data_IF_902131922621
#
_entry.id   IF_902131922621
#
_cell.length_a   1.000
_cell.length_b   1.000
_cell.length_c   1.000
_cell.angle_alpha   90.00
_cell.angle_beta   90.00
_cell.angle_gamma   90.00
#
_symmetry.space_group_name_H-M   'P 1'
#
loop_
_entity.id
_entity.type
_entity.pdbx_description
1 polymer ?
#
# COMPACT_ATOMS: atom_id res chain seq x y z
N UNK A 1 -24.75 10.12 17.64
CA UNK A 1 -24.03 9.06 16.83
C UNK A 1 -25.25 8.88 15.84
N UNK A 2 -24.96 8.05 14.71
CA UNK A 2 -25.78 7.76 13.21
C UNK A 2 -25.66 6.89 13.34
N UNK A 3 -26.00 5.81 14.45
CA UNK A 3 -25.80 4.00 14.52
C UNK A 3 -26.28 3.44 13.23
N UNK A 4 -27.60 3.63 12.47
CA UNK A 4 -27.99 3.26 11.47
C UNK A 4 -27.41 3.16 10.17
N UNK A 5 -26.13 4.62 10.44
CA UNK A 5 -25.91 5.14 8.74
C UNK A 5 -24.37 4.16 9.02
N UNK A 6 -23.56 4.31 10.20
CA UNK A 6 -22.68 3.43 10.77
C UNK A 6 -22.91 1.80 10.05
N UNK A 7 -23.83 1.54 10.79
CA UNK A 7 -24.42 -0.27 10.22
C UNK A 7 -24.69 -0.03 8.61
N UNK A 8 -25.26 0.41 7.83
CA UNK A 8 -25.21 0.49 6.58
C UNK A 8 -23.88 0.46 5.83
N UNK A 9 -22.68 1.81 6.28
CA UNK A 9 -21.53 1.50 5.33
C UNK A 9 -20.93 0.78 6.21
N UNK A 10 -20.94 0.26 7.31
CA UNK A 10 -20.17 -1.10 7.72
C UNK A 10 -20.18 -2.44 7.02
N UNK A 11 -21.76 -2.46 6.43
CA UNK A 11 -22.47 -3.60 5.61
C UNK A 11 -21.88 -2.75 4.30
N UNK A 12 -21.81 -1.75 3.39
CA UNK A 12 -21.39 -1.43 2.26
C UNK A 12 -19.62 -1.66 1.85
N UNK A 13 -19.20 -1.70 2.90
CA UNK A 13 -17.43 -1.67 2.76
C UNK A 13 -16.79 -2.65 2.59
N UNK A 14 -17.85 -4.07 3.04
CA UNK A 14 -17.73 -6.02 2.86
C UNK A 14 -18.20 -5.96 1.06
N UNK A 15 -18.77 -5.24 0.18
CA UNK A 15 -18.88 -5.32 -0.74
C UNK A 15 -18.05 -5.37 -2.13
N UNK A 16 -16.77 -5.10 -1.48
CA UNK A 16 -15.31 -5.68 -2.36
C UNK A 16 -15.29 -7.44 -2.53
N UNK A 17 -15.92 -7.94 -1.24
CA UNK A 17 -15.89 -9.37 -1.45
C UNK A 17 -16.18 -10.68 -2.28
N UNK A 18 -17.36 -9.83 -2.96
CA UNK A 18 -18.26 -10.37 -3.87
C UNK A 18 -17.45 -10.33 -5.38
N UNK A 19 -16.45 -9.62 -5.65
CA UNK A 19 -15.34 -9.34 -6.44
C UNK A 19 -14.55 -10.15 -6.56
N UNK A 20 -14.05 -11.20 -5.25
CA UNK A 20 -12.79 -11.68 -4.82
C UNK A 20 -13.26 -13.11 -6.09
N UNK A 21 -12.15 -13.25 -6.82
CA UNK A 21 -12.21 -14.91 -7.18
C UNK A 21 -10.79 -15.75 -6.04
N UNK A 22 -12.08 -16.79 -6.08
CA UNK A 22 -11.11 -17.98 -4.79
C UNK A 22 -10.26 -18.65 -5.45
N UNK A 23 -10.50 -19.04 -7.07
CA UNK A 23 -9.24 -19.69 -7.74
C UNK A 23 -8.03 -18.83 -8.27
N UNK A 24 -8.37 -17.37 -8.31
CA UNK A 24 -7.15 -16.60 -9.08
C UNK A 24 -6.41 -16.09 -7.67
N UNK A 25 -7.22 -16.11 -6.91
CA UNK A 25 -6.95 -15.44 -5.31
C UNK A 25 -6.77 -13.87 -5.66
N UNK A 26 -7.47 -12.90 -6.67
CA UNK A 26 -7.39 -11.78 -7.00
C UNK A 26 -9.04 -11.03 -6.95
N UNK A 27 -9.11 -9.91 -6.96
CA UNK A 27 -10.35 -8.91 -7.35
C UNK A 27 -10.34 -9.05 -8.76
N UNK A 28 -11.43 -9.10 -9.13
CA UNK A 28 -12.02 -8.97 -10.52
C UNK A 28 -13.23 -8.14 -11.00
N UNK A 29 -13.50 -7.32 -12.01
CA UNK A 29 -15.13 -6.40 -12.01
C UNK A 29 -15.82 -7.75 -12.63
N UNK A 30 -17.03 -7.66 -11.92
CA UNK A 30 -18.51 -7.80 -12.82
C UNK A 30 -19.03 -7.04 -12.94
N UNK A 31 -20.31 -7.87 -14.00
CA UNK A 31 -21.17 -7.11 -14.63
C UNK A 31 -22.73 -7.16 -13.50
N UNK A 32 -23.27 -5.97 -13.95
CA UNK A 32 -24.60 -6.06 -13.26
C UNK A 32 -25.32 -7.54 -12.98
N UNK A 33 -25.56 -8.28 -13.70
CA UNK A 33 -25.66 -9.66 -13.31
C UNK A 33 -24.75 -10.49 -12.41
N UNK A 34 -23.54 -10.08 -12.17
CA UNK A 34 -22.82 -11.02 -11.25
C UNK A 34 -21.87 -11.94 -12.06
N UNK A 35 -21.74 -11.77 -13.43
CA UNK A 35 -20.68 -12.28 -14.37
C UNK A 35 -19.18 -11.85 -13.97
N UNK A 36 -18.31 -12.59 -14.24
CA UNK A 36 -16.76 -12.33 -14.30
C UNK A 36 -16.59 -11.66 -15.46
N UNK A 37 -16.80 -10.14 -16.00
CA UNK A 37 -16.24 -9.32 -17.19
C UNK A 37 -15.11 -9.92 -17.60
N UNK A 38 -14.38 -10.18 -17.02
CA UNK A 38 -13.13 -10.79 -17.50
C UNK A 38 -12.52 -11.76 -16.37
N UNK A 39 -11.40 -12.47 -16.63
CA UNK A 39 -10.24 -13.11 -15.67
C UNK A 39 -8.60 -12.63 -16.22
N UNK A 40 -8.71 -11.78 -16.97
CA UNK A 40 -7.17 -11.62 -17.18
C UNK A 40 -6.89 -10.58 -16.06
N UNK A 41 -5.98 -10.96 -14.92
CA UNK A 41 -5.14 -10.05 -14.25
C UNK A 41 -4.32 -8.93 -14.63
N UNK A 42 -4.05 -8.75 -15.81
CA UNK A 42 -3.40 -7.38 -16.02
C UNK A 42 -3.90 -6.64 -17.07
N UNK A 43 -5.25 -7.21 -17.29
CA UNK A 43 -6.25 -6.01 -17.94
C UNK A 43 -7.08 -5.21 -17.36
N UNK A 44 -6.81 -3.72 -18.05
CA UNK A 44 -7.57 -2.74 -17.32
C UNK A 44 -8.66 -2.93 -17.70
N UNK A 45 -9.76 -3.41 -18.39
CA UNK A 45 -11.23 -3.55 -18.87
C UNK A 45 -11.99 -3.81 -17.15
N UNK A 46 -12.93 -2.58 -17.22
CA UNK A 46 -13.89 -2.80 -15.86
C UNK A 46 -13.24 -2.05 -14.85
N UNK A 47 -12.09 -1.58 -15.22
CA UNK A 47 -11.83 -0.88 -13.61
C UNK A 47 -11.26 0.74 -14.27
N UNK A 48 -10.84 1.58 -13.56
CA UNK A 48 -10.56 2.94 -13.15
C UNK A 48 -9.16 3.26 -12.89
N UNK A 49 -8.39 2.74 -13.36
CA UNK A 49 -6.88 3.22 -13.83
C UNK A 49 -5.97 2.28 -12.83
N UNK A 50 -6.78 0.86 -12.92
CA UNK A 50 -5.79 -0.12 -11.83
C UNK A 50 -6.25 -1.73 -12.76
N UNK A 51 -5.64 -2.58 -12.33
CA UNK A 51 -6.24 -3.68 -12.85
C UNK A 51 -6.23 -4.97 -11.71
N UNK A 52 -6.60 -6.32 -11.68
CA UNK A 52 -6.65 -7.12 -10.63
C UNK A 52 -5.37 -7.07 -9.66
N UNK A 53 -4.50 -6.85 -10.09
CA UNK A 53 -3.17 -7.14 -9.57
C UNK A 53 -2.49 -5.78 -8.57
N UNK A 54 -3.25 -4.52 -9.07
CA UNK A 54 -2.73 -3.45 -8.50
C UNK A 54 -4.34 -2.94 -7.44
N UNK A 55 -5.55 -3.61 -7.42
CA UNK A 55 -6.65 -3.13 -6.69
C UNK A 55 -7.06 -4.35 -6.42
N UNK A 56 -6.25 -5.19 -5.97
CA UNK A 56 -6.88 -6.53 -5.18
C UNK A 56 -6.08 -6.05 -3.29
N UNK A 57 -4.97 -5.44 -3.21
CA UNK A 57 -4.65 -4.94 -2.17
C UNK A 57 -5.23 -4.04 -1.54
N UNK A 58 -5.48 -2.93 -1.78
CA UNK A 58 -6.07 -1.60 -1.67
C UNK A 58 -7.82 -1.73 -1.11
N UNK A 59 -7.45 -2.71 -0.61
CA UNK A 59 -8.81 -2.75 0.65
C UNK A 59 -8.33 -3.09 2.15
N UNK A 60 -7.27 -1.80 2.74
CA UNK A 60 -7.10 -1.19 3.92
C UNK A 60 -7.69 -1.25 4.79
N UNK A 61 -9.08 -1.31 4.69
CA UNK A 61 -10.03 -1.66 5.37
C UNK A 61 -10.02 -3.04 6.17
N UNK A 62 -9.63 -4.08 5.05
CA UNK A 62 -10.20 -5.73 5.23
C UNK A 62 -9.33 -6.54 5.11
N UNK A 63 -7.80 -5.86 5.40
CA UNK A 63 -6.19 -6.72 4.95
C UNK A 63 -7.04 -8.03 5.95
N UNK A 64 -7.40 -8.49 6.95
CA UNK A 64 -7.69 -9.69 8.04
C UNK A 64 -8.41 -10.50 6.68
N UNK A 65 -9.47 -10.00 6.44
CA UNK A 65 -10.70 -10.59 5.74
C UNK A 65 -10.28 -10.79 4.26
N UNK A 66 -8.80 -10.38 3.73
CA UNK A 66 -8.34 -10.76 2.12
C UNK A 66 -7.49 -11.63 2.60
N UNK A 67 -6.56 -11.97 3.89
CA UNK A 67 -5.50 -12.96 4.23
C UNK A 67 -6.56 -14.35 4.41
N UNK A 68 -7.85 -14.23 5.15
CA UNK A 68 -8.83 -15.41 4.95
C UNK A 68 -9.24 -15.95 3.93
N UNK A 69 -9.68 -14.92 2.92
CA UNK A 69 -10.16 -15.18 1.64
C UNK A 69 -9.23 -15.66 0.55
N UNK A 70 -7.70 -15.37 0.74
CA UNK A 70 -6.57 -15.56 0.21
C UNK A 70 -6.05 -17.35 0.23
N UNK A 71 -6.41 -17.29 1.75
CA UNK A 71 -6.34 -18.66 2.48
C UNK A 71 -5.01 -18.59 3.04
N UNK A 72 -4.77 -17.63 4.21
CA UNK A 72 -3.83 -17.26 5.00
C UNK A 72 -2.68 -16.43 4.69
N UNK A 73 -2.19 -16.60 5.82
CA UNK A 73 -0.90 -15.26 5.59
C UNK A 73 0.14 -15.37 4.94
N UNK A 74 0.78 -16.51 4.75
CA UNK A 74 1.88 -17.33 3.51
C UNK A 74 1.44 -16.83 2.55
N UNK A 75 -0.01 -17.13 1.89
CA UNK A 75 -0.64 -17.18 0.48
C UNK A 75 -0.93 -16.16 0.05
N UNK A 76 -0.91 -15.03 1.35
CA UNK A 76 -1.32 -13.45 0.73
C UNK A 76 0.07 -12.84 0.42
N UNK A 77 1.45 -13.28 1.16
CA UNK A 77 2.92 -13.07 1.10
C UNK A 77 3.25 -13.34 -0.37
N UNK A 78 3.07 -14.30 -0.61
CA UNK A 78 3.85 -14.97 -1.18
C UNK A 78 3.12 -14.57 -3.01
N UNK A 79 2.08 -14.24 -2.85
CA UNK A 79 1.90 -13.57 -4.15
C UNK A 79 1.69 -12.32 -4.03
N UNK A 80 1.76 -11.17 -2.99
CA UNK A 80 1.99 -9.72 -2.96
C UNK A 80 3.54 -10.10 -3.53
N UNK A 81 4.54 -10.60 -2.50
CA UNK A 81 5.74 -10.65 -3.02
C UNK A 81 5.94 -11.01 -4.57
N UNK A 82 5.17 -11.88 -5.32
CA UNK A 82 5.74 -12.31 -6.78
C UNK A 82 5.46 -11.00 -7.54
N UNK A 83 4.23 -10.33 -7.21
CA UNK A 83 3.77 -8.88 -7.79
C UNK A 83 5.37 -7.90 -7.64
N UNK A 84 5.31 -7.65 -6.16
CA UNK A 84 6.73 -6.85 -6.37
C UNK A 84 7.79 -7.30 -7.02
N UNK A 85 8.21 -8.86 -7.13
CA UNK A 85 8.99 -8.73 -7.77
C UNK A 85 9.36 -8.63 -9.36
N UNK A 86 7.68 -9.05 -10.13
CA UNK A 86 7.57 -8.50 -11.00
C UNK A 86 7.62 -7.07 -11.77
N UNK A 87 7.50 -6.40 -10.88
CA UNK A 87 7.04 -5.07 -10.84
C UNK A 87 8.51 -3.88 -10.61
N UNK A 88 9.33 -5.00 -10.26
CA UNK A 88 10.94 -4.23 -9.68
C UNK A 88 12.07 -4.04 -10.98
N UNK A 89 11.85 -4.70 -12.00
CA UNK A 89 12.43 -4.46 -13.52
C UNK A 89 11.42 -3.04 -14.15
N UNK A 90 10.68 -2.66 -13.68
CA UNK A 90 9.96 -1.39 -14.23
C UNK A 90 10.09 -0.48 -13.46
N UNK A 91 10.61 -0.38 -12.50
CA UNK A 91 10.68 0.05 -11.01
C UNK A 91 9.53 0.89 -10.11
N UNK A 92 8.57 0.30 -10.41
CA UNK A 92 7.72 0.11 -9.85
C UNK A 92 6.39 1.03 -10.35
N UNK A 93 6.79 1.68 -11.53
CA UNK A 93 6.27 2.61 -12.39
C UNK A 93 5.65 2.16 -13.74
N UNK A 94 4.54 2.04 -13.57
CA UNK A 94 3.35 1.98 -14.73
C UNK A 94 2.28 2.71 -15.04
N UNK A 95 2.16 3.33 -16.27
CA UNK A 95 0.78 3.63 -16.67
C UNK A 95 -0.19 3.02 -16.25
N UNK A 96 -1.43 3.88 -16.05
CA UNK A 96 -2.85 3.42 -15.70
C UNK A 96 -3.03 2.14 -16.31
N UNK A 97 -3.92 1.20 -15.25
CA UNK A 97 -3.55 -0.13 -15.79
C UNK A 97 -2.73 -1.06 -16.24
N UNK A 98 -1.56 -0.85 -16.43
CA UNK A 98 -0.30 -1.67 -16.31
C UNK A 98 0.53 -2.11 -15.22
N UNK A 99 1.39 -3.37 -15.89
CA UNK A 99 1.82 -4.19 -15.07
C UNK A 99 1.31 -4.54 -13.53
N UNK A 100 2.08 -4.86 -12.28
CA UNK A 100 1.91 -5.26 -11.32
C UNK A 100 1.52 -4.39 -10.36
N UNK A 101 2.57 -3.90 -9.62
CA UNK A 101 2.33 -3.24 -8.70
C UNK A 101 2.96 -1.61 -9.27
N UNK A 102 2.04 -0.60 -8.87
CA UNK A 102 2.48 1.35 -9.44
C UNK A 102 2.29 1.39 -8.02
N UNK A 103 3.68 2.46 -7.95
CA UNK A 103 3.50 3.24 -7.08
C UNK A 103 3.65 4.73 -7.55
N UNK A 104 2.81 4.67 -9.00
CA UNK A 104 2.98 6.26 -10.24
C UNK A 104 1.16 6.18 -9.99
N UNK A 105 0.67 5.55 -9.47
CA UNK A 105 -1.22 5.74 -8.76
C UNK A 105 -1.25 5.39 -7.43
N UNK A 106 -2.69 5.97 -7.47
CA UNK A 106 -3.39 6.12 -5.74
C UNK A 106 -2.98 4.32 -5.66
N UNK A 107 -3.73 3.47 -6.19
CA UNK A 107 -4.32 2.19 -5.85
C UNK A 107 -3.08 1.22 -5.16
N UNK A 108 -1.78 2.00 -5.66
CA UNK A 108 -0.36 1.00 -5.22
C UNK A 108 -0.05 1.37 -4.45
N UNK A 109 -0.41 2.53 -3.84
CA UNK A 109 0.81 3.46 -2.81
C UNK A 109 0.80 2.56 -0.72
N UNK A 110 -0.12 2.13 -0.68
CA UNK A 110 0.06 1.35 0.47
C UNK A 110 0.31 -0.31 0.10
N UNK A 111 0.63 -0.49 -0.36
CA UNK A 111 0.80 -2.32 -1.16
C UNK A 111 2.06 -2.68 -0.28
N UNK A 112 2.78 -2.09 -0.21
CA UNK A 112 3.94 -2.50 0.62
C UNK A 112 3.43 -2.72 1.86
N UNK A 113 3.27 -2.48 2.57
CA UNK A 113 2.76 -2.49 3.96
C UNK A 113 1.84 -3.53 4.52
N UNK A 114 1.06 -4.00 3.50
CA UNK A 114 0.28 -4.80 3.62
C UNK A 114 0.83 -6.79 4.08
N UNK A 115 2.22 -6.37 4.13
CA UNK A 115 2.92 -7.53 4.48
C UNK A 115 3.39 -7.77 6.22
N UNK A 116 3.24 -6.05 6.33
CA UNK A 116 3.11 -6.55 7.92
C UNK A 116 1.84 -6.89 8.46
N UNK A 117 0.73 -6.70 8.30
CA UNK A 117 -0.02 -6.87 8.79
C UNK A 117 -0.19 -8.54 8.26
N UNK A 118 -0.08 -9.19 7.40
CA UNK A 118 0.52 -10.48 7.13
C UNK A 118 1.05 -11.19 8.08
N UNK A 119 2.02 -10.50 8.82
CA UNK A 119 2.78 -10.86 9.73
C UNK A 119 4.59 -10.86 9.53
N UNK A 120 4.69 -10.50 8.11
CA UNK A 120 6.40 -10.25 7.06
C UNK A 120 6.49 -9.34 7.33
N UNK A 121 6.87 -8.02 8.63
CA UNK A 121 7.18 -6.44 8.51
C UNK A 121 8.61 -6.49 7.79
N UNK A 122 9.29 -7.55 7.31
CA UNK A 122 10.66 -7.63 6.93
C UNK A 122 10.45 -7.05 5.62
N UNK A 123 9.72 -8.04 4.83
CA UNK A 123 8.70 -7.54 3.68
C UNK A 123 8.50 -6.32 2.99
N UNK A 124 7.81 -5.51 4.24
CA UNK A 124 7.21 -4.35 4.08
C UNK A 124 8.47 -3.76 3.91
N UNK A 125 9.36 -3.49 5.29
CA UNK A 125 11.15 -2.58 5.21
C UNK A 125 11.41 -2.79 3.74
N UNK A 126 12.16 -4.36 3.46
CA UNK A 126 12.85 -4.26 2.01
C UNK A 126 11.98 -3.84 0.96
N UNK A 127 10.78 -3.96 0.88
CA UNK A 127 10.39 -3.33 -0.45
C UNK A 127 9.66 -1.52 -0.36
N UNK A 128 9.32 -0.98 1.28
CA UNK A 128 9.67 0.24 1.07
C UNK A 128 10.55 1.20 0.85
N UNK A 129 11.82 0.52 1.11
CA UNK A 129 13.42 0.77 0.61
C UNK A 129 13.46 0.57 -0.71
N UNK A 130 13.14 -0.01 -1.72
CA UNK A 130 13.26 -0.67 -2.82
C UNK A 130 12.43 0.39 -3.99
N UNK A 131 11.27 0.19 -3.13
CA UNK A 131 10.18 1.24 -3.92
C UNK A 131 10.57 3.15 -3.96
N UNK A 132 11.56 3.41 -2.49
CA UNK A 132 11.23 4.29 -1.68
C UNK A 132 13.00 4.93 -3.39
N UNK A 133 13.76 4.15 -3.49
CA UNK A 133 14.63 3.94 -4.29
C UNK A 133 14.81 4.22 -5.48
N UNK A 134 13.83 3.49 -6.35
CA UNK A 134 13.19 3.01 -7.80
C UNK A 134 12.13 4.08 -7.54
N UNK A 135 11.28 4.04 -7.28
CA UNK A 135 10.51 5.33 -8.33
C UNK A 135 10.57 6.35 -8.08
N UNK A 136 10.77 7.05 -6.47
CA UNK A 136 10.85 8.17 -5.53
C UNK A 136 12.10 8.37 -5.74
N UNK A 137 13.39 7.90 -6.26
CA UNK A 137 14.69 8.45 -5.95
C UNK A 137 15.66 9.78 -6.63
N UNK A 138 14.46 10.14 -7.73
CA UNK A 138 15.00 11.17 -8.26
C UNK A 138 14.65 12.57 -7.77
N UNK A 139 15.72 13.88 -8.36
CA UNK A 139 15.63 15.20 -7.61
C UNK A 139 15.12 16.04 -8.74
N UNK A 140 14.54 15.80 -10.25
CA UNK A 140 13.96 16.08 -10.90
C UNK A 140 12.88 16.32 -11.78
N UNK A 141 12.20 17.11 -11.90
CA UNK A 141 11.51 17.10 -12.78
C UNK A 141 10.38 16.13 -13.55
N UNK A 142 11.51 15.75 -14.33
CA UNK A 142 11.20 14.55 -15.34
C UNK A 142 11.15 13.07 -15.20
N UNK A 143 11.75 12.74 -13.79
CA UNK A 143 12.09 11.27 -13.22
C UNK A 143 11.61 11.78 -11.95
N UNK A 144 11.07 12.55 -11.21
CA UNK A 144 10.92 12.48 -9.34
C UNK A 144 9.57 11.54 -10.03
N UNK A 145 9.25 10.77 -8.86
CA UNK A 145 7.62 9.91 -8.95
C UNK A 145 7.83 8.98 -9.84
N UNK A 146 8.85 8.17 -10.69
CA UNK A 146 9.07 8.01 -11.63
C UNK A 146 8.82 8.51 -12.79
N UNK A 147 8.46 9.65 -13.26
CA UNK A 147 7.99 10.83 -14.24
C UNK A 147 6.81 10.15 -14.52
N UNK A 148 5.98 10.29 -13.79
CA UNK A 148 4.59 10.57 -13.65
C UNK A 148 3.85 11.15 -12.84
N UNK A 149 2.71 11.16 -12.81
CA UNK A 149 2.09 12.53 -12.16
C UNK A 149 2.15 12.05 -10.40
N UNK A 150 2.22 13.32 -9.80
CA UNK A 150 2.51 13.65 -8.40
C UNK A 150 1.19 13.29 -7.29
N UNK A 151 0.01 13.61 -8.24
CA UNK A 151 -1.49 13.65 -7.48
C UNK A 151 -1.44 14.47 -6.56
N UNK A 152 -2.10 15.90 -6.44
CA UNK A 152 -2.24 16.58 -5.43
C UNK A 152 -1.31 16.09 -4.46
N UNK A 153 -0.05 15.85 -3.90
CA UNK A 153 0.90 15.90 -2.86
C UNK A 153 0.88 14.67 -2.56
N UNK A 154 0.49 13.70 -3.35
CA UNK A 154 -0.10 11.88 -2.38
C UNK A 154 1.58 11.58 -2.78
N UNK A 155 2.41 11.56 -4.09
CA UNK A 155 3.17 11.21 -4.27
C UNK A 155 4.51 11.10 -3.57
N UNK A 156 4.66 12.67 -3.10
CA UNK A 156 5.33 13.41 -1.94
C UNK A 156 5.10 13.34 -0.88
N UNK A 157 3.87 13.04 -0.67
CA UNK A 157 3.71 12.33 0.91
C UNK A 157 4.41 11.11 1.16
N UNK A 158 3.74 10.29 0.68
CA UNK A 158 4.44 8.50 0.59
C UNK A 158 5.90 8.66 0.50
N UNK A 159 6.16 9.43 -0.27
CA UNK A 159 7.67 9.45 -0.67
C UNK A 159 8.47 9.81 0.78
N UNK A 160 8.21 11.28 1.52
CA UNK A 160 8.54 11.11 2.61
C UNK A 160 7.77 10.03 3.96
N UNK A 161 6.80 9.71 3.60
CA UNK A 161 6.43 8.76 4.65
C UNK A 161 7.51 7.56 4.86
N UNK A 162 7.61 7.18 3.47
CA UNK A 162 9.08 6.03 3.41
C UNK A 162 10.12 6.13 3.82
N UNK A 163 10.71 7.18 3.40
CA UNK A 163 12.19 8.11 3.93
C UNK A 163 11.71 8.18 5.56
N UNK A 164 10.70 8.45 6.19
CA UNK A 164 11.46 8.97 7.88
C UNK A 164 10.93 7.14 8.56
N UNK A 165 9.63 6.27 7.89
CA UNK A 165 9.56 4.73 8.01
C UNK A 165 8.63 4.97 9.14
N UNK A 166 7.37 5.71 8.43
CA UNK A 166 6.44 5.57 9.45
C UNK A 166 5.32 5.56 8.71
N UNK A 167 4.24 4.36 8.36
CA UNK A 167 2.77 4.40 7.89
C UNK A 167 1.85 4.05 8.71
N UNK A 168 0.53 4.79 8.04
CA UNK A 168 -0.68 4.05 8.49
C UNK A 168 -1.32 3.62 7.45
N UNK A 169 -1.58 2.08 7.51
CA UNK A 169 -2.30 1.51 6.09
C UNK A 169 -4.14 1.67 6.48
N UNK A 170 -3.98 1.69 7.87
CA UNK A 170 -5.85 2.43 7.86
C UNK A 170 -6.06 3.85 7.94
N UNK A 171 -5.33 4.80 7.83
CA UNK A 171 -5.36 5.97 7.95
C UNK A 171 -5.38 6.42 9.13
N UNK A 172 -5.42 6.04 10.27
CA UNK A 172 -5.53 6.38 11.66
C UNK A 172 -6.78 6.23 12.03
N UNK A 173 -8.01 5.86 11.36
CA UNK A 173 -9.35 5.97 11.71
C UNK A 173 -10.03 4.74 12.54
N UNK A 174 -9.06 3.70 12.58
CA UNK A 174 -9.45 2.65 13.99
C UNK A 174 -9.76 3.56 14.94
N UNK A 175 -10.18 2.73 16.10
CA UNK A 175 -10.53 3.06 17.52
C UNK A 175 -8.93 3.01 18.05
N UNK A 176 -7.97 2.48 17.83
CA UNK A 176 -6.73 2.67 18.36
C UNK A 176 -5.49 2.79 17.43
N UNK A 177 -5.45 4.08 16.60
CA UNK A 177 -4.63 4.49 15.74
C UNK A 177 -3.13 4.11 16.03
N UNK A 178 -2.15 3.36 14.92
CA UNK A 178 -1.57 3.29 15.12
C UNK A 178 -0.73 3.02 13.45
N UNK A 179 0.76 3.45 13.84
CA UNK A 179 1.81 3.44 12.87
C UNK A 179 2.51 2.32 12.61
N UNK A 180 2.53 1.55 11.85
CA UNK A 180 4.08 0.98 11.17
C UNK A 180 4.80 1.25 11.32
N UNK A 181 6.24 0.75 11.83
CA UNK A 181 7.71 1.22 11.77
C UNK A 181 8.19 0.19 10.46
N UNK A 182 8.81 0.72 9.69
CA UNK A 182 9.63 0.27 8.45
C UNK A 182 10.89 0.36 8.46
N UNK A 183 11.61 1.08 7.51
CA UNK A 183 12.87 0.98 7.15
C UNK A 183 13.03 2.45 7.04
N UNK A 184 13.59 3.59 8.03
CA UNK A 184 13.32 4.72 7.58
C UNK A 184 15.11 4.87 7.07
N UNK A 185 15.40 5.71 5.80
CA UNK A 185 16.69 6.38 5.12
C UNK A 185 17.47 7.22 5.86
N UNK A 186 17.42 7.94 7.56
CA UNK A 186 17.99 8.30 8.13
C UNK A 186 18.25 7.71 9.32
N UNK A 187 19.70 8.13 9.75
CA UNK A 187 20.04 7.70 10.98
C UNK A 187 19.47 8.32 12.32
N UNK A 188 18.96 9.48 12.27
CA UNK A 188 18.00 10.64 13.10
C UNK A 188 17.25 10.98 12.32
N UNK A 189 15.91 11.19 13.18
CA UNK A 189 14.57 11.66 12.94
C UNK A 189 14.01 12.18 13.84
N UNK A 190 13.98 13.49 13.84
CA UNK A 190 13.28 14.33 15.18
C UNK A 190 12.53 14.79 14.88
N UNK A 191 10.60 14.48 15.14
CA UNK A 191 9.55 15.15 14.81
C UNK A 191 8.59 16.11 16.07
N UNK A 192 8.97 17.09 16.26
CA UNK A 192 8.33 18.18 16.82
C UNK A 192 6.76 18.20 17.40
N UNK A 193 6.47 18.19 18.15
CA UNK A 193 5.08 17.57 18.47
C UNK A 193 4.63 18.77 19.19
N UNK A 194 2.88 18.99 18.35
CA UNK A 194 2.31 20.20 19.34
C UNK A 194 2.33 20.49 20.21
N UNK A 195 2.77 21.26 21.15
CA UNK A 195 2.85 21.27 22.62
C UNK A 195 1.30 21.95 23.50
N UNK A 196 0.20 21.71 22.09
CA UNK A 196 -1.09 21.72 23.11
C UNK A 196 -1.36 20.33 23.14
N UNK A 197 -0.77 19.64 22.73
CA UNK A 197 -1.50 17.81 22.96
C UNK A 197 -0.26 17.29 23.68
N UNK A 198 1.04 17.67 23.55
CA UNK A 198 2.02 16.79 24.17
C UNK A 198 2.86 17.86 24.71
N UNK A 199 3.01 18.02 25.84
CA UNK A 199 3.91 18.49 26.96
C UNK A 199 5.70 18.13 26.52
N UNK A 200 6.07 19.48 26.09
CA UNK A 200 7.58 19.78 25.51
C UNK A 200 7.68 18.03 24.58
N UNK A 201 6.89 17.75 23.62
CA UNK A 201 6.66 16.50 22.92
C UNK A 201 8.11 16.66 21.90
N UNK A 202 9.10 16.00 21.52
CA UNK A 202 9.72 15.25 20.58
C UNK A 202 9.80 14.08 19.98
N UNK A 203 8.56 13.24 18.76
CA UNK A 203 9.31 12.14 19.05
C UNK A 203 10.77 11.55 18.01
N UNK A 204 11.42 10.76 18.59
CA UNK A 204 12.60 10.76 18.20
C UNK A 204 12.86 8.79 17.26
N UNK A 205 13.08 9.18 15.94
CA UNK A 205 13.37 7.98 15.48
C UNK A 205 14.89 7.51 15.48
N UNK A 206 15.32 6.41 15.64
CA UNK A 206 16.94 6.87 15.86
C UNK A 206 17.44 5.27 15.39
N UNK A 207 18.07 5.14 14.05
CA UNK A 207 18.59 4.07 13.78
C UNK A 207 20.27 3.91 14.25
N UNK A 208 20.39 1.98 13.53
CA UNK A 208 21.40 2.08 13.76
C UNK A 208 21.79 0.86 12.63
N UNK A 209 23.17 0.94 12.31
CA UNK A 209 23.19 -0.01 11.36
C UNK A 209 22.73 0.28 9.90
N UNK A 210 22.16 1.75 9.70
CA UNK A 210 21.37 1.92 8.23
C UNK A 210 22.33 2.26 7.35
N UNK A 211 21.77 1.35 5.92
CA UNK A 211 22.41 1.24 5.18
C UNK A 211 21.87 0.89 4.14
N UNK A 212 22.11 1.42 2.70
CA UNK A 212 21.46 0.94 1.63
C UNK A 212 21.04 -0.47 1.83
N UNK A 213 22.04 -1.45 1.76
CA UNK A 213 22.02 -2.96 1.87
C UNK A 213 21.44 -3.51 3.16
N UNK A 214 21.14 -3.10 4.70
CA UNK A 214 20.33 -2.89 5.91
C UNK A 214 19.09 -2.61 5.83
N UNK A 215 18.13 -3.44 4.81
CA UNK A 215 16.73 -3.02 4.71
C UNK A 215 15.75 -3.99 6.21
N UNK A 216 16.49 -4.53 6.97
CA UNK A 216 15.29 -5.37 7.96
C UNK A 216 16.10 -4.95 9.35
#
# INVERSE_FOLDING_TARGET
GYPEEATYFLKRSQGWKQLFDPEKKLIFPKDRQGNWKHRNPLSGDGWVEANAWQATWSVSHGIPDLIELMGGKDVLCDKLNYAFEQAADDDFVYGYSGGYISYANQPGVSNAHVFSWAGKPWLTQYWVRRVRAQAYGAVTPDRGYGGHDEDQGQMGGISALMAIGLFSLTGNVDQNPSYEITSPIFDRIEITLDDRYYEKGKFVIQTYHNSAGNCY
#
